data_IF_171908684173
#
_entry.id   IF_171908684173
#
_cell.length_a   1.000
_cell.length_b   1.000
_cell.length_c   1.000
_cell.angle_alpha   90.00
_cell.angle_beta   90.00
_cell.angle_gamma   90.00
#
_symmetry.space_group_name_H-M   'P 1'
#
loop_
_entity.id
_entity.type
_entity.pdbx_description
1 polymer ?
#
# COMPACT_ATOMS: atom_id res chain seq x y z
N UNK A 1 -116.29 -35.25 9.87
CA UNK A 1 -115.41 -34.53 8.85
C UNK A 1 -114.66 -32.47 9.86
N UNK A 2 -115.30 -32.63 10.40
CA UNK A 2 -114.63 -31.44 10.60
C UNK A 2 -113.60 -31.84 11.93
N UNK A 3 -113.19 -32.44 12.21
CA UNK A 3 -111.86 -32.96 13.09
C UNK A 3 -110.57 -33.41 12.26
N UNK A 4 -110.96 -33.95 10.73
CA UNK A 4 -110.27 -33.78 9.73
C UNK A 4 -110.03 -32.80 9.15
N UNK A 5 -110.58 -31.81 8.88
CA UNK A 5 -110.14 -30.72 8.06
C UNK A 5 -109.21 -29.98 8.95
N UNK A 6 -109.67 -29.93 10.63
CA UNK A 6 -108.78 -28.97 11.72
C UNK A 6 -107.16 -29.78 11.83
N UNK A 7 -107.29 -31.36 11.32
CA UNK A 7 -105.84 -31.88 11.55
C UNK A 7 -105.14 -31.53 10.51
N UNK A 8 -105.78 -31.37 9.34
CA UNK A 8 -105.04 -30.80 7.66
C UNK A 8 -105.23 -29.38 7.91
N UNK A 9 -105.39 -28.66 8.70
CA UNK A 9 -105.17 -27.47 8.72
C UNK A 9 -103.68 -27.08 9.68
N UNK A 10 -103.68 -27.90 10.55
CA UNK A 10 -103.03 -27.50 11.45
C UNK A 10 -101.67 -27.96 10.93
N UNK A 11 -101.49 -29.48 9.84
CA UNK A 11 -100.56 -29.79 9.33
C UNK A 11 -100.02 -29.08 8.09
N UNK A 12 -101.16 -28.27 7.58
CA UNK A 12 -100.67 -27.31 7.05
C UNK A 12 -99.59 -26.01 6.97
N UNK A 13 -100.31 -25.80 8.27
CA UNK A 13 -99.38 -24.98 9.21
C UNK A 13 -98.48 -25.28 9.60
N UNK A 14 -97.98 -26.08 10.41
CA UNK A 14 -96.71 -26.53 10.85
C UNK A 14 -95.58 -26.87 9.12
N UNK A 15 -96.21 -27.20 8.18
CA UNK A 15 -95.67 -26.65 6.98
C UNK A 15 -95.14 -25.89 6.54
N UNK A 16 -96.19 -25.09 6.36
CA UNK A 16 -95.63 -23.79 6.27
C UNK A 16 -94.46 -22.39 7.06
N UNK A 17 -94.62 -23.44 8.57
CA UNK A 17 -93.85 -22.65 8.95
C UNK A 17 -92.13 -23.41 8.87
N UNK A 18 -92.03 -24.72 8.70
CA UNK A 18 -91.08 -25.59 8.91
C UNK A 18 -90.49 -24.96 7.88
N UNK A 19 -91.07 -24.70 6.14
CA UNK A 19 -90.80 -24.16 5.30
C UNK A 19 -90.28 -22.54 5.21
N UNK A 20 -90.59 -21.68 6.45
CA UNK A 20 -90.01 -20.31 6.60
C UNK A 20 -88.62 -20.62 7.56
N UNK A 21 -88.51 -21.93 8.08
CA UNK A 21 -87.45 -22.02 8.77
C UNK A 21 -85.72 -22.61 7.47
N UNK A 22 -86.56 -23.11 6.41
CA UNK A 22 -85.75 -23.22 5.47
C UNK A 22 -85.55 -22.30 4.74
N UNK A 23 -86.05 -21.78 4.20
CA UNK A 23 -86.15 -20.04 3.69
C UNK A 23 -85.15 -19.51 4.25
N UNK A 24 -85.47 -19.29 5.51
CA UNK A 24 -84.57 -18.11 6.14
C UNK A 24 -82.68 -18.69 6.28
N UNK A 25 -82.98 -20.06 6.17
CA UNK A 25 -81.65 -20.51 6.36
C UNK A 25 -80.87 -20.48 4.86
N UNK A 26 -81.82 -20.45 3.95
CA UNK A 26 -81.33 -20.26 2.79
C UNK A 26 -81.26 -18.77 2.43
N UNK A 27 -81.59 -17.68 3.26
CA UNK A 27 -81.71 -16.25 2.87
C UNK A 27 -80.15 -15.71 3.72
N UNK A 28 -79.94 -16.55 4.80
CA UNK A 28 -78.78 -16.63 5.43
C UNK A 28 -77.95 -16.29 4.98
N UNK A 29 -77.12 -17.83 4.14
CA UNK A 29 -76.30 -18.27 2.90
C UNK A 29 -76.56 -17.38 1.88
N UNK A 30 -77.40 -16.90 1.37
CA UNK A 30 -77.52 -15.76 0.22
C UNK A 30 -76.75 -14.45 0.82
N UNK A 31 -77.38 -13.48 1.72
CA UNK A 31 -76.54 -12.64 2.23
C UNK A 31 -74.78 -12.61 2.29
N UNK A 32 -74.56 -14.24 3.08
CA UNK A 32 -73.24 -14.26 3.17
C UNK A 32 -72.12 -14.79 2.07
N UNK A 33 -72.86 -15.03 0.90
CA UNK A 33 -72.43 -15.25 -0.44
C UNK A 33 -72.28 -13.93 -0.98
N UNK A 34 -73.36 -12.80 -0.72
CA UNK A 34 -73.12 -11.77 -1.27
C UNK A 34 -71.56 -10.61 -0.92
N UNK A 35 -71.65 -10.70 0.80
CA UNK A 35 -70.57 -10.01 1.29
C UNK A 35 -69.43 -10.70 0.57
N UNK A 36 -69.22 -12.22 0.46
CA UNK A 36 -68.10 -12.48 0.23
C UNK A 36 -68.33 -12.44 -1.10
N UNK A 37 -68.86 -12.21 -2.02
CA UNK A 37 -68.51 -11.87 -3.45
C UNK A 37 -67.89 -10.40 -3.37
N UNK A 38 -68.59 -9.74 -2.72
CA UNK A 38 -68.10 -8.34 -3.06
C UNK A 38 -66.51 -8.17 -2.17
N UNK A 39 -66.03 -8.71 -1.17
CA UNK A 39 -64.64 -9.11 -0.73
C UNK A 39 -63.65 -9.64 -1.75
N UNK A 40 -63.95 -10.30 -2.43
CA UNK A 40 -63.12 -10.97 -3.53
C UNK A 40 -63.23 -10.09 -4.68
N UNK A 41 -64.12 -8.99 -5.19
CA UNK A 41 -63.86 -8.23 -5.76
C UNK A 41 -62.63 -7.22 -5.85
N UNK A 42 -63.24 -7.11 -4.68
CA UNK A 42 -61.39 -5.60 -4.37
C UNK A 42 -61.08 -5.64 -2.81
N UNK A 43 -60.22 -7.19 -2.82
CA UNK A 43 -59.62 -7.15 -1.47
C UNK A 43 -58.80 -5.96 -1.02
N UNK A 44 -58.83 -4.87 0.19
CA UNK A 44 -58.12 -3.54 0.51
C UNK A 44 -57.03 -4.18 1.26
N UNK A 45 -57.40 -5.30 2.38
CA UNK A 45 -56.29 -5.40 3.52
C UNK A 45 -54.83 -6.08 2.61
N UNK A 46 -53.81 -6.11 3.30
CA UNK A 46 -52.68 -6.17 3.16
C UNK A 46 -52.40 -7.90 2.85
N UNK A 47 -51.79 -8.18 1.89
CA UNK A 47 -51.21 -9.64 1.68
C UNK A 47 -51.26 -10.93 2.95
N UNK A 48 -50.93 -10.17 3.92
CA UNK A 48 -50.96 -11.27 5.30
C UNK A 48 -52.23 -11.94 5.84
N UNK A 49 -52.93 -10.21 6.15
CA UNK A 49 -54.11 -10.43 6.44
C UNK A 49 -55.59 -10.95 5.47
N UNK A 50 -54.98 -10.51 4.21
CA UNK A 50 -56.26 -11.16 3.10
C UNK A 50 -55.66 -12.99 3.35
N UNK A 51 -54.74 -13.60 3.18
CA UNK A 51 -54.79 -14.72 3.09
C UNK A 51 -55.52 -14.94 4.13
N UNK A 52 -55.21 -14.86 5.77
CA UNK A 52 -55.78 -15.54 7.14
C UNK A 52 -57.34 -15.35 6.44
N UNK A 53 -57.83 -13.87 5.86
CA UNK A 53 -59.30 -14.00 5.64
C UNK A 53 -59.80 -14.93 5.01
N UNK A 54 -59.65 -15.00 3.59
CA UNK A 54 -60.04 -15.84 2.59
C UNK A 54 -60.11 -17.13 3.26
N UNK A 55 -58.77 -17.86 4.38
CA UNK A 55 -58.91 -18.93 4.89
C UNK A 55 -59.95 -19.07 5.60
N UNK A 56 -60.18 -18.23 6.09
CA UNK A 56 -61.80 -18.35 7.15
C UNK A 56 -63.01 -17.92 6.10
N UNK A 57 -63.37 -17.31 5.30
CA UNK A 57 -64.14 -17.80 3.93
C UNK A 57 -64.26 -19.40 3.82
N UNK A 58 -63.13 -19.40 3.32
CA UNK A 58 -62.69 -20.91 2.99
C UNK A 58 -63.74 -21.91 3.72
N UNK A 59 -63.11 -21.36 4.99
CA UNK A 59 -64.05 -22.59 6.05
C UNK A 59 -65.38 -22.27 6.18
N UNK A 60 -65.82 -21.18 6.07
CA UNK A 60 -67.30 -20.96 6.15
C UNK A 60 -68.02 -21.17 4.70
N UNK A 61 -67.36 -21.01 3.91
CA UNK A 61 -68.16 -21.94 2.55
C UNK A 61 -67.77 -23.10 2.69
N UNK A 62 -67.19 -24.18 3.19
CA UNK A 62 -67.13 -25.17 3.07
C UNK A 62 -68.43 -26.22 4.61
N UNK A 63 -68.18 -25.14 5.89
CA UNK A 63 -69.94 -25.45 6.16
C UNK A 63 -70.51 -25.07 5.66
N UNK A 64 -71.22 -24.16 4.84
CA UNK A 64 -72.22 -23.53 4.15
C UNK A 64 -73.22 -24.65 2.80
N UNK A 65 -71.12 -25.18 2.18
CA UNK A 65 -72.33 -25.92 1.49
C UNK A 65 -72.54 -27.38 1.77
N UNK A 66 -72.10 -27.85 3.14
CA UNK A 66 -72.09 -28.82 3.75
C UNK A 66 -73.23 -28.65 4.49
N UNK A 67 -74.07 -27.36 5.01
CA UNK A 67 -75.49 -27.47 5.34
C UNK A 67 -76.75 -27.58 4.30
N UNK A 68 -76.33 -27.25 3.07
CA UNK A 68 -77.05 -26.73 1.95
C UNK A 68 -77.37 -28.05 1.46
N UNK A 69 -75.95 -29.14 1.40
CA UNK A 69 -76.54 -30.48 0.95
C UNK A 69 -77.34 -31.13 2.29
N UNK A 70 -76.80 -31.28 3.28
CA UNK A 70 -78.00 -31.82 4.03
C UNK A 70 -79.12 -31.46 4.06
N UNK A 71 -79.14 -30.03 4.16
CA UNK A 71 -80.48 -29.07 4.02
C UNK A 71 -81.51 -30.06 2.82
N UNK A 72 -80.61 -30.09 1.63
CA UNK A 72 -81.20 -30.33 0.73
C UNK A 72 -81.79 -32.26 0.60
N UNK A 73 -81.03 -32.43 1.23
CA UNK A 73 -80.90 -34.26 1.61
C UNK A 73 -82.48 -34.54 2.29
N UNK A 74 -82.17 -33.92 3.78
CA UNK A 74 -83.17 -33.52 4.45
C UNK A 74 -84.39 -33.51 4.17
N UNK A 75 -84.63 -32.23 3.07
CA UNK A 75 -86.35 -31.76 2.40
C UNK A 75 -86.26 -32.86 1.22
N UNK A 76 -85.54 -33.21 0.78
CA UNK A 76 -85.52 -34.54 -0.13
C UNK A 76 -86.21 -36.19 0.57
N UNK A 77 -85.70 -36.60 2.13
CA UNK A 77 -86.28 -37.70 2.36
C UNK A 77 -87.76 -37.28 3.48
N UNK A 78 -87.67 -36.14 3.81
CA UNK A 78 -89.24 -35.48 4.25
C UNK A 78 -90.24 -35.45 3.16
N UNK A 79 -89.82 -35.42 2.28
CA UNK A 79 -91.00 -34.53 1.23
C UNK A 79 -91.09 -36.68 0.31
N UNK A 80 -90.21 -37.12 0.36
CA UNK A 80 -90.46 -38.82 -0.29
C UNK A 80 -91.27 -39.46 1.19
N UNK A 81 -90.48 -39.32 1.96
CA UNK A 81 -91.64 -39.86 3.44
C UNK A 81 -93.19 -39.32 3.40
N UNK A 82 -93.94 -38.39 3.01
CA UNK A 82 -94.78 -38.04 3.14
C UNK A 82 -95.61 -38.23 1.66
N UNK A 83 -94.86 -38.94 0.91
CA UNK A 83 -95.25 -39.49 -0.81
C UNK A 83 -96.11 -38.24 -1.53
N UNK A 84 -94.79 -37.17 -1.19
CA UNK A 84 -95.52 -35.79 -2.13
C UNK A 84 -94.16 -35.21 -2.77
N UNK A 85 -94.52 -34.56 -3.63
CA UNK A 85 -93.28 -33.57 -4.55
C UNK A 85 -93.00 -32.64 -3.68
N UNK A 86 -91.86 -32.63 -3.80
CA UNK A 86 -91.01 -31.19 -3.31
C UNK A 86 -91.22 -30.20 -3.58
N UNK A 87 -91.67 -29.15 -2.96
CA UNK A 87 -91.68 -27.61 -3.75
C UNK A 87 -90.95 -27.27 -4.68
N UNK A 88 -91.14 -27.09 -6.09
CA UNK A 88 -90.45 -26.57 -6.87
C UNK A 88 -89.70 -25.41 -6.48
N UNK A 89 -90.20 -24.00 -5.58
CA UNK A 89 -89.49 -23.12 -4.97
C UNK A 89 -88.42 -23.65 -4.09
N UNK A 90 -88.55 -23.87 -3.37
CA UNK A 90 -87.43 -24.87 -2.30
C UNK A 90 -86.52 -25.54 -2.91
N UNK A 91 -86.75 -26.40 -4.00
CA UNK A 91 -85.86 -27.19 -5.15
C UNK A 91 -84.84 -26.36 -5.87
N UNK A 92 -85.44 -25.07 -6.10
CA UNK A 92 -85.00 -24.37 -6.80
C UNK A 92 -83.88 -23.51 -6.74
N UNK A 93 -84.26 -23.16 -5.37
CA UNK A 93 -83.24 -22.23 -4.30
C UNK A 93 -82.39 -22.92 -3.43
N UNK A 94 -82.20 -24.14 -3.63
CA UNK A 94 -81.66 -24.81 -2.56
C UNK A 94 -80.36 -25.04 -3.69
N UNK A 95 -80.94 -25.42 -5.51
CA UNK A 95 -80.08 -25.56 -6.07
C UNK A 95 -79.18 -24.41 -6.63
N UNK A 96 -80.04 -23.25 -6.62
CA UNK A 96 -79.55 -21.97 -6.79
C UNK A 96 -77.92 -21.47 -6.20
N UNK A 97 -78.42 -21.60 -4.95
CA UNK A 97 -77.62 -21.53 -3.58
C UNK A 97 -76.10 -22.73 -3.57
N UNK A 98 -76.56 -23.74 -3.74
CA UNK A 98 -75.58 -24.73 -4.10
C UNK A 98 -74.92 -24.85 -5.18
N UNK A 99 -75.12 -23.92 -6.53
CA UNK A 99 -74.50 -23.05 -7.78
C UNK A 99 -73.72 -22.05 -7.19
N UNK A 100 -74.32 -21.30 -6.27
CA UNK A 100 -73.30 -19.55 -5.73
C UNK A 100 -72.26 -20.50 -4.93
N UNK A 101 -72.51 -21.62 -3.71
CA UNK A 101 -71.32 -21.86 -3.20
C UNK A 101 -70.47 -22.34 -4.00
N UNK A 102 -70.34 -22.64 -5.37
CA UNK A 102 -69.10 -23.00 -5.96
C UNK A 102 -68.02 -21.92 -5.75
N UNK A 103 -68.16 -20.46 -5.33
CA UNK A 103 -67.67 -19.71 -4.18
C UNK A 103 -66.34 -20.30 -3.89
N UNK A 104 -66.55 -21.30 -3.37
CA UNK A 104 -65.61 -21.98 -2.54
C UNK A 104 -64.34 -22.41 -3.15
N UNK A 105 -64.69 -22.49 -4.41
CA UNK A 105 -63.49 -23.15 -5.60
C UNK A 105 -62.84 -21.67 -5.93
N UNK A 106 -63.24 -20.48 -5.78
CA UNK A 106 -62.81 -18.89 -6.44
C UNK A 106 -62.20 -18.67 -5.06
N UNK A 107 -62.26 -19.10 -3.84
CA UNK A 107 -61.58 -18.94 -3.08
C UNK A 107 -60.13 -19.73 -2.53
N UNK A 108 -60.83 -20.87 -2.92
CA UNK A 108 -59.83 -21.83 -2.39
C UNK A 108 -58.33 -21.15 -4.08
N UNK A 109 -59.22 -21.12 -5.16
CA UNK A 109 -57.98 -20.67 -6.22
C UNK A 109 -57.20 -19.28 -5.88
N UNK A 110 -57.93 -18.66 -5.18
CA UNK A 110 -57.59 -17.13 -4.45
C UNK A 110 -56.19 -17.09 -3.39
N UNK A 111 -56.51 -18.71 -2.90
CA UNK A 111 -55.88 -18.74 -1.74
C UNK A 111 -54.35 -19.52 -1.92
N UNK A 112 -54.58 -20.35 -3.01
CA UNK A 112 -53.03 -20.94 -3.40
C UNK A 112 -52.74 -19.93 -4.52
N UNK A 113 -53.41 -19.46 -5.21
CA UNK A 113 -52.80 -17.88 -6.24
C UNK A 113 -51.47 -16.92 -4.62
N UNK A 114 -52.16 -16.67 -3.67
CA UNK A 114 -51.64 -15.51 -2.75
C UNK A 114 -50.38 -16.36 -2.28
N UNK A 115 -50.66 -17.54 -1.89
CA UNK A 115 -49.52 -18.38 -1.21
C UNK A 115 -48.26 -18.60 -2.09
N UNK A 116 -48.48 -18.77 -3.55
CA UNK A 116 -47.57 -18.51 -4.42
C UNK A 116 -46.85 -17.91 -4.97
N UNK A 117 -47.38 -16.65 -4.91
CA UNK A 117 -46.66 -15.21 -5.16
C UNK A 117 -46.08 -14.95 -4.08
N UNK A 118 -46.53 -14.87 -2.30
CA UNK A 118 -45.63 -15.16 -1.59
C UNK A 118 -44.57 -15.88 -1.19
N UNK A 119 -44.50 -17.05 -1.82
CA UNK A 119 -43.43 -17.45 -2.12
C UNK A 119 -41.97 -17.42 -3.20
N UNK A 120 -42.69 -17.01 -4.10
CA UNK A 120 -42.06 -16.65 -4.82
C UNK A 120 -41.34 -14.89 -4.69
N UNK A 121 -41.78 -14.09 -3.82
CA UNK A 121 -41.56 -13.26 -3.29
C UNK A 121 -40.05 -13.45 -2.41
N UNK A 122 -40.42 -14.52 -1.12
CA UNK A 122 -39.07 -14.84 -0.52
C UNK A 122 -38.35 -15.18 -1.29
N UNK A 123 -38.43 -16.34 -2.74
CA UNK A 123 -37.43 -16.37 -3.23
C UNK A 123 -36.69 -15.26 -3.85
N UNK A 124 -37.13 -14.25 -4.23
CA UNK A 124 -36.73 -13.08 -4.82
C UNK A 124 -35.82 -12.47 -3.94
N UNK A 125 -36.49 -12.58 -2.76
CA UNK A 125 -35.63 -11.87 -1.72
C UNK A 125 -34.05 -12.98 -0.72
N UNK A 126 -34.21 -13.99 -1.56
CA UNK A 126 -33.33 -14.73 -1.03
C UNK A 126 -32.18 -14.37 -2.37
N UNK A 127 -32.49 -14.11 -3.13
CA UNK A 127 -31.62 -14.01 -4.39
C UNK A 127 -31.35 -12.73 -4.45
N UNK A 128 -31.43 -11.75 -3.92
CA UNK A 128 -31.34 -10.29 -3.77
C UNK A 128 -30.03 -10.48 -2.64
N UNK A 129 -30.51 -10.92 -1.54
CA UNK A 129 -29.70 -11.06 -0.77
C UNK A 129 -28.05 -11.56 -1.23
N UNK A 130 -28.32 -12.74 -1.83
CA UNK A 130 -27.29 -13.64 -2.12
C UNK A 130 -26.28 -12.37 -3.06
N UNK A 131 -26.98 -11.57 -3.81
CA UNK A 131 -25.97 -10.71 -5.24
C UNK A 131 -25.33 -9.54 -3.78
N UNK A 132 -25.98 -9.18 -2.70
CA UNK A 132 -25.58 -8.68 -2.18
C UNK A 132 -24.52 -8.99 -1.02
N UNK A 133 -24.45 -10.26 -0.74
CA UNK A 133 -23.23 -10.85 -0.22
C UNK A 133 -22.15 -10.77 -1.00
N UNK A 134 -22.27 -11.37 -2.04
CA UNK A 134 -21.52 -11.66 -3.24
C UNK A 134 -20.53 -10.24 -3.81
N UNK A 135 -21.34 -8.99 -3.76
CA UNK A 135 -20.99 -7.61 -4.08
C UNK A 135 -19.80 -7.30 -2.35
N UNK A 136 -20.63 -7.44 -1.59
CA UNK A 136 -19.97 -7.24 0.01
C UNK A 136 -18.45 -8.24 -0.04
N UNK A 137 -18.68 -9.26 -0.48
CA UNK A 137 -17.23 -10.00 -0.90
C UNK A 137 -16.46 -9.59 -1.68
N UNK A 138 -17.31 -9.10 -3.17
CA UNK A 138 -15.82 -8.29 -3.93
C UNK A 138 -15.12 -7.10 -3.19
N UNK A 139 -16.18 -6.66 -2.58
CA UNK A 139 -15.64 -4.81 -1.81
C UNK A 139 -14.89 -5.21 -0.72
N UNK A 140 -14.73 -6.72 -0.57
CA UNK A 140 -13.67 -6.82 0.63
C UNK A 140 -12.25 -6.84 0.33
N UNK A 141 -12.27 -7.88 -1.19
CA UNK A 141 -11.37 -8.19 -2.05
C UNK A 141 -10.56 -6.58 -2.58
N UNK A 142 -11.36 -5.80 -3.13
CA UNK A 142 -10.81 -4.76 -3.35
C UNK A 142 -10.27 -4.10 -2.42
N UNK A 143 -10.86 -3.64 -1.25
CA UNK A 143 -9.77 -3.37 -0.38
C UNK A 143 -8.65 -3.60 0.33
N UNK A 144 -8.24 -4.66 -0.21
CA UNK A 144 -7.11 -5.57 0.35
C UNK A 144 -5.89 -4.92 -0.15
N UNK A 145 -4.53 -4.72 0.36
CA UNK A 145 -3.51 -4.26 -0.19
C UNK A 145 -2.68 -5.45 -0.74
N UNK A 146 -1.38 -4.93 -1.24
CA UNK A 146 -1.26 -6.01 -2.09
C UNK A 146 -0.18 -5.87 -2.05
N UNK A 147 1.24 -7.20 -2.01
CA UNK A 147 2.62 -7.34 -2.23
C UNK A 147 2.83 -7.49 -4.14
N UNK A 148 1.95 -8.40 -4.65
CA UNK A 148 2.64 -8.72 -5.65
C UNK A 148 1.55 -7.95 -6.91
N UNK A 149 2.06 -6.84 -7.88
CA UNK A 149 1.13 -6.09 -8.54
C UNK A 149 0.44 -6.64 -9.89
N UNK A 150 1.58 -8.00 -9.85
CA UNK A 150 1.33 -8.71 -11.31
C UNK A 150 -0.23 -9.65 -10.93
N UNK A 151 -0.14 -10.69 -9.64
CA UNK A 151 -1.21 -10.85 -9.48
C UNK A 151 -2.33 -9.74 -8.97
N UNK A 152 -2.13 -8.83 -8.45
CA UNK A 152 -3.15 -8.08 -7.87
C UNK A 152 -4.00 -7.48 -9.36
N UNK A 153 -3.20 -7.23 -10.30
CA UNK A 153 -3.91 -7.06 -11.76
C UNK A 153 -4.50 -7.96 -12.30
N UNK A 154 -4.47 -9.30 -12.18
CA UNK A 154 -5.15 -10.54 -12.91
C UNK A 154 -6.43 -10.23 -11.61
N UNK A 155 -6.35 -10.17 -10.58
CA UNK A 155 -6.98 -10.61 -9.29
C UNK A 155 -8.29 -9.31 -9.77
N UNK A 156 -7.90 -8.23 -10.30
CA UNK A 156 -8.59 -6.89 -10.43
C UNK A 156 -9.15 -7.25 -11.56
N UNK A 157 -8.97 -8.19 -12.26
CA UNK A 157 -9.26 -8.35 -13.75
C UNK A 157 -10.87 -9.47 -13.11
N UNK A 158 -10.32 -10.05 -12.72
CA UNK A 158 -11.40 -11.46 -12.43
C UNK A 158 -12.62 -11.09 -11.58
N UNK A 159 -12.26 -9.91 -10.52
CA UNK A 159 -13.04 -9.09 -9.91
C UNK A 159 -14.06 -7.89 -10.23
N UNK A 160 -13.88 -8.06 -11.60
CA UNK A 160 -14.54 -7.00 -12.99
C UNK A 160 -15.82 -7.79 -13.48
N UNK A 161 -15.10 -9.19 -13.75
CA UNK A 161 -15.83 -10.14 -14.25
C UNK A 161 -16.55 -10.64 -12.72
N UNK A 162 -16.81 -11.26 -11.55
CA UNK A 162 -17.64 -11.41 -10.75
C UNK A 162 -18.52 -10.03 -10.60
N UNK A 163 -18.41 -9.03 -10.82
CA UNK A 163 -18.94 -7.82 -10.40
C UNK A 163 -19.94 -7.11 -11.50
N UNK A 164 -19.16 -7.81 -12.95
CA UNK A 164 -20.17 -7.55 -14.46
C UNK A 164 -21.80 -8.76 -14.23
N UNK A 165 -21.00 -10.08 -13.53
CA UNK A 165 -21.88 -11.13 -13.28
C UNK A 165 -22.51 -10.85 -11.83
N UNK A 166 -22.14 -9.96 -11.12
CA UNK A 166 -23.78 -9.62 -10.17
C UNK A 166 -24.33 -8.70 -10.74
N UNK A 167 -24.13 -7.15 -11.98
CA UNK A 167 -24.79 -6.71 -12.61
C UNK A 167 -26.29 -7.37 -13.09
N UNK A 168 -25.52 -8.32 -14.26
CA UNK A 168 -26.28 -9.26 -14.81
C UNK A 168 -27.43 -9.97 -14.03
N UNK A 169 -27.31 -10.50 -12.75
CA UNK A 169 -28.30 -11.14 -12.04
C UNK A 169 -29.06 -9.76 -11.72
N UNK A 170 -28.40 -8.67 -11.22
CA UNK A 170 -29.31 -7.92 -10.71
C UNK A 170 -30.40 -7.54 -11.75
N UNK A 171 -30.08 -7.23 -12.72
CA UNK A 171 -30.78 -6.86 -14.19
C UNK A 171 -31.74 -7.91 -14.76
N UNK A 172 -31.19 -9.20 -14.84
CA UNK A 172 -32.56 -10.14 -14.48
C UNK A 172 -33.56 -10.51 -13.36
N UNK A 173 -33.07 -10.22 -11.65
CA UNK A 173 -34.23 -9.66 -10.66
C UNK A 173 -34.84 -9.05 -10.98
N UNK A 174 -34.29 -7.39 -11.62
CA UNK A 174 -35.17 -5.97 -11.37
C UNK A 174 -36.35 -6.81 -12.81
N UNK A 175 -35.80 -7.45 -14.01
CA UNK A 175 -36.92 -7.46 -14.80
C UNK A 175 -38.06 -8.51 -14.24
N UNK A 176 -37.46 -9.70 -13.59
CA UNK A 176 -38.64 -10.31 -12.65
C UNK A 176 -39.42 -9.95 -11.65
N UNK A 177 -38.84 -9.26 -11.08
CA UNK A 177 -39.85 -8.18 -9.87
C UNK A 177 -40.69 -7.39 -10.92
N UNK A 178 -40.52 -6.58 -11.86
CA UNK A 178 -41.01 -5.74 -12.66
C UNK A 178 -42.45 -6.83 -13.14
N UNK A 179 -41.93 -7.89 -13.78
CA UNK A 179 -43.06 -9.15 -14.09
C UNK A 179 -43.59 -9.37 -13.27
N UNK A 180 -43.50 -9.69 -11.94
CA UNK A 180 -44.08 -10.03 -10.83
C UNK A 180 -45.16 -8.96 -10.60
N UNK A 181 -44.77 -7.56 -10.39
CA UNK A 181 -45.40 -6.42 -9.99
C UNK A 181 -46.86 -6.21 -10.55
N UNK A 182 -46.66 -6.95 -12.02
CA UNK A 182 -48.45 -6.49 -12.78
C UNK A 182 -49.12 -7.39 -12.17
N UNK A 183 -48.49 -8.17 -11.28
CA UNK A 183 -50.31 -9.26 -10.76
C UNK A 183 -49.92 -9.20 -8.85
N UNK A 184 -48.87 -8.89 -8.55
CA UNK A 184 -48.48 -8.79 -7.19
C UNK A 184 -48.27 -7.70 -6.89
N UNK A 185 -48.49 -6.21 -6.93
CA UNK A 185 -47.85 -4.65 -6.27
C UNK A 185 -47.27 -4.80 -5.05
N UNK A 186 -48.44 -5.37 -4.26
CA UNK A 186 -48.03 -4.98 -2.59
C UNK A 186 -46.58 -5.42 -2.30
N UNK A 187 -46.46 -6.88 -2.78
CA UNK A 187 -45.16 -7.91 -2.55
C UNK A 187 -44.06 -7.13 -3.01
N UNK A 188 -44.41 -7.12 -4.36
CA UNK A 188 -43.11 -6.32 -5.34
C UNK A 188 -42.73 -5.18 -5.10
N UNK A 189 -43.48 -3.83 -4.04
CA UNK A 189 -42.69 -2.69 -3.94
C UNK A 189 -41.77 -2.74 -3.11
N UNK A 190 -41.88 -4.00 -1.84
CA UNK A 190 -40.46 -4.16 -1.24
C UNK A 190 -39.42 -4.41 -1.48
N UNK A 191 -39.48 -5.44 -2.71
CA UNK A 191 -38.77 -5.70 -3.37
C UNK A 191 -37.60 -4.81 -4.78
N UNK A 192 -38.57 -3.93 -5.29
CA UNK A 192 -37.92 -3.13 -5.99
C UNK A 192 -37.72 -2.07 -5.25
N UNK A 193 -37.94 -1.79 -4.05
CA UNK A 193 -36.82 -0.73 -3.20
C UNK A 193 -35.28 -1.68 -2.89
N UNK A 194 -35.41 -3.01 -2.42
CA UNK A 194 -34.54 -3.56 -2.76
C UNK A 194 -33.26 -3.74 -3.52
N UNK A 195 -34.27 -4.01 -4.92
CA UNK A 195 -33.25 -3.96 -5.78
C UNK A 195 -32.65 -2.49 -6.37
N UNK A 196 -33.27 -1.48 -6.47
CA UNK A 196 -32.52 -0.01 -6.13
C UNK A 196 -31.83 0.03 -5.33
N UNK A 197 -31.57 -0.56 -3.88
CA UNK A 197 -30.27 -0.32 -3.02
C UNK A 197 -29.29 -0.95 -3.61
N UNK A 198 -29.79 -2.42 -3.88
CA UNK A 198 -28.79 -2.63 -4.29
C UNK A 198 -28.05 -2.60 -5.39
N UNK A 199 -28.87 -1.86 -6.56
CA UNK A 199 -28.11 -1.26 -7.85
C UNK A 199 -26.71 0.21 -7.41
N UNK A 200 -27.66 0.52 -6.43
CA UNK A 200 -26.62 1.64 -5.81
C UNK A 200 -25.35 1.36 -5.29
N UNK A 201 -25.67 0.13 -4.77
CA UNK A 201 -24.58 -0.90 -4.14
C UNK A 201 -23.60 -1.42 -5.14
N UNK A 202 -24.00 -1.94 -6.11
CA UNK A 202 -23.15 -2.24 -7.05
C UNK A 202 -22.29 -0.81 -7.78
N UNK A 203 -22.84 0.12 -8.23
CA UNK A 203 -22.75 1.35 -8.80
C UNK A 203 -21.35 1.99 -8.01
N UNK A 204 -21.52 1.39 -6.27
CA UNK A 204 -20.32 1.85 -5.46
C UNK A 204 -19.47 0.71 -5.62
N UNK A 205 -19.48 -0.25 -6.21
CA UNK A 205 -18.55 -1.06 -6.37
C UNK A 205 -17.73 -1.05 -7.23
N UNK A 206 -18.63 -0.55 -8.61
CA UNK A 206 -17.59 -0.28 -9.75
C UNK A 206 -16.79 0.89 -9.67
N UNK A 207 -17.09 2.04 -8.99
CA UNK A 207 -16.27 3.00 -8.25
C UNK A 207 -15.24 2.71 -8.23
N UNK A 208 -15.13 1.91 -6.67
CA UNK A 208 -14.23 0.98 -6.14
C UNK A 208 -13.15 0.32 -6.95
N UNK A 209 -14.19 -0.12 -8.01
CA UNK A 209 -12.72 -1.26 -8.90
C UNK A 209 -11.93 -0.51 -9.67
N UNK A 210 -13.01 0.91 -10.32
CA UNK A 210 -11.94 1.35 -11.38
C UNK A 210 -10.71 2.58 -10.34
N UNK A 211 -11.28 2.87 -9.27
CA UNK A 211 -10.48 3.86 -8.41
C UNK A 211 -9.46 2.75 -8.23
N UNK A 212 -9.45 1.33 -8.16
CA UNK A 212 -8.28 0.73 -7.69
C UNK A 212 -7.50 0.33 -8.67
N UNK A 213 -7.91 0.19 -9.95
CA UNK A 213 -7.52 -0.18 -10.96
C UNK A 213 -6.87 1.10 -11.92
N UNK A 214 -7.16 2.17 -11.36
CA UNK A 214 -6.21 3.40 -11.85
C UNK A 214 -4.97 3.50 -10.70
N UNK A 215 -4.92 3.28 -9.40
CA UNK A 215 -4.01 3.42 -8.27
C UNK A 215 -3.22 1.94 -8.88
N UNK A 216 -3.62 0.53 -9.18
CA UNK A 216 -2.61 -0.52 -9.80
C UNK A 216 -1.70 0.03 -10.57
N UNK A 217 -2.06 0.83 -11.87
CA UNK A 217 -1.79 1.04 -12.63
C UNK A 217 -0.66 2.33 -12.34
N UNK A 218 -0.80 3.13 -11.72
CA UNK A 218 -0.14 4.05 -11.06
C UNK A 218 1.26 3.36 -10.19
N UNK A 219 0.50 2.70 -9.34
CA UNK A 219 1.72 1.61 -8.65
C UNK A 219 2.84 1.34 -9.24
N UNK A 220 2.63 0.94 -10.25
CA UNK A 220 4.17 0.34 -11.27
C UNK A 220 4.88 1.21 -11.60
N UNK A 221 4.49 2.59 -11.81
CA UNK A 221 5.49 3.88 -12.26
C UNK A 221 6.25 4.02 -11.33
N UNK A 222 5.27 4.13 -10.08
CA UNK A 222 6.12 4.37 -8.70
C UNK A 222 6.70 3.70 -8.00
N UNK A 223 6.92 1.78 -8.27
CA UNK A 223 7.39 0.95 -7.71
C UNK A 223 8.91 0.99 -8.75
N UNK A 224 9.10 1.30 -9.92
CA UNK A 224 9.88 1.48 -10.59
C UNK A 224 10.99 2.47 -10.04
N UNK A 225 10.36 3.89 -10.25
CA UNK A 225 10.92 5.01 -9.55
C UNK A 225 11.58 4.79 -8.67
N UNK A 226 10.67 4.29 -7.61
CA UNK A 226 11.22 3.95 -6.08
C UNK A 226 12.31 3.04 -6.10
N UNK A 227 12.73 1.97 -6.95
CA UNK A 227 13.47 0.96 -7.28
C UNK A 227 15.21 1.64 -7.66
N UNK A 228 14.63 2.32 -9.04
CA UNK A 228 15.59 3.53 -9.21
C UNK A 228 16.82 4.11 -8.48
N UNK A 229 15.67 4.87 -7.57
CA UNK A 229 16.90 5.65 -6.14
C UNK A 229 16.84 4.63 -5.41
N UNK A 230 16.26 3.30 -5.27
CA UNK A 230 17.08 2.62 -4.16
C UNK A 230 18.45 2.14 -4.83
N UNK A 231 18.41 1.83 -6.04
CA UNK A 231 19.95 1.09 -6.61
C UNK A 231 20.89 2.34 -7.09
N UNK A 232 20.36 4.08 -7.34
CA UNK A 232 21.85 4.80 -6.76
C UNK A 232 21.70 4.40 -5.90
N UNK A 233 21.12 4.71 -4.65
CA UNK A 233 21.49 5.30 -2.79
C UNK A 233 22.82 3.98 -2.73
N UNK A 234 22.12 2.36 -3.12
CA UNK A 234 22.80 1.65 -2.69
C UNK A 234 24.11 1.54 -3.34
N UNK A 235 24.32 1.99 -4.57
CA UNK A 235 25.66 2.04 -5.54
C UNK A 235 26.41 3.06 -4.68
N UNK A 236 25.70 4.02 -4.03
CA UNK A 236 26.66 4.89 -3.71
C UNK A 236 27.44 4.58 -1.76
N UNK A 237 26.50 3.73 -1.24
CA UNK A 237 26.76 3.37 0.21
C UNK A 237 28.09 2.03 -0.18
N UNK A 238 27.54 1.14 -1.55
CA UNK A 238 28.79 0.97 -1.53
C UNK A 238 30.00 1.27 -1.74
N UNK A 239 30.28 2.35 -2.46
CA UNK A 239 31.09 3.55 -3.13
C UNK A 239 31.85 4.08 -1.78
N UNK A 240 31.03 4.49 -0.52
CA UNK A 240 31.34 4.90 0.29
C UNK A 240 32.00 3.99 1.36
N UNK A 241 31.18 3.15 1.74
CA UNK A 241 32.11 1.82 2.52
C UNK A 241 33.40 1.48 2.11
N UNK A 242 33.83 1.27 0.36
CA UNK A 242 35.04 0.63 -0.03
C UNK A 242 35.92 2.32 0.21
N UNK A 243 35.64 3.41 0.09
CA UNK A 243 36.56 4.78 -0.18
C UNK A 243 36.68 4.57 1.36
N UNK A 244 36.03 4.34 2.86
CA UNK A 244 36.00 4.63 3.90
C UNK A 244 37.10 3.68 4.58
N UNK A 245 36.99 2.45 4.19
CA UNK A 245 37.32 1.33 4.48
C UNK A 245 39.17 1.20 3.84
N UNK A 246 38.94 1.47 2.79
CA UNK A 246 40.44 1.28 2.17
C UNK A 246 41.55 2.13 2.53
N UNK A 247 42.73 1.88 2.39
CA UNK A 247 44.09 2.08 3.01
C UNK A 247 44.26 3.43 2.77
N UNK A 248 44.65 4.73 3.39
CA UNK A 248 45.26 5.88 3.17
C UNK A 248 46.37 5.69 2.33
N UNK A 249 47.28 6.23 1.03
CA UNK A 249 48.46 6.30 0.58
C UNK A 249 49.13 7.72 1.04
N UNK A 250 50.16 7.20 2.19
CA UNK A 250 51.04 8.81 2.84
C UNK A 250 52.31 8.97 1.98
N UNK A 251 52.74 8.42 0.71
CA UNK A 251 53.90 8.52 0.15
C UNK A 251 54.34 10.26 0.01
N UNK A 252 53.40 11.08 -0.44
CA UNK A 252 53.52 12.39 -1.66
C UNK A 252 52.28 13.24 -0.87
N UNK A 253 52.29 14.94 -0.60
CA UNK A 253 51.22 15.86 -0.55
C UNK A 253 50.07 15.25 -2.24
N UNK A 254 50.82 15.15 -2.65
CA UNK A 254 49.95 14.92 -4.36
C UNK A 254 49.14 13.47 -3.96
N UNK A 255 49.86 12.69 -3.35
CA UNK A 255 48.95 11.48 -3.26
C UNK A 255 47.67 11.37 -2.33
N UNK A 256 48.03 12.43 -1.06
CA UNK A 256 47.03 12.76 0.18
C UNK A 256 46.18 13.67 -0.68
N UNK A 257 46.84 14.80 -1.54
CA UNK A 257 45.41 15.53 -1.96
C UNK A 257 44.52 14.97 -2.95
N UNK A 258 44.93 13.95 -4.08
CA UNK A 258 44.25 12.98 -4.96
C UNK A 258 43.06 11.92 -3.69
N UNK A 259 43.83 11.54 -2.79
CA UNK A 259 42.85 11.01 -1.76
C UNK A 259 41.95 11.80 -1.30
N UNK A 260 41.90 13.13 -1.10
CA UNK A 260 40.68 13.93 -0.62
C UNK A 260 40.06 14.37 -1.49
N UNK A 261 40.46 14.28 -2.94
CA UNK A 261 39.26 14.98 -4.08
C UNK A 261 38.79 14.05 -4.46
N UNK A 262 39.04 12.43 -4.12
CA UNK A 262 38.13 11.29 -4.30
C UNK A 262 37.04 11.75 -3.03
N UNK A 263 37.14 11.75 -1.94
CA UNK A 263 36.58 11.38 -0.43
C UNK A 263 35.65 13.09 -1.07
N UNK A 264 36.04 14.16 -1.62
CA UNK A 264 35.24 15.48 -1.69
C UNK A 264 34.42 15.00 -2.98
N UNK A 265 34.48 14.54 -3.71
CA UNK A 265 33.64 13.98 -5.10
C UNK A 265 33.20 13.17 -4.27
N UNK A 266 32.89 12.22 -3.79
CA UNK A 266 31.47 11.30 -3.24
C UNK A 266 30.73 11.84 -2.34
N UNK A 267 31.12 13.23 -1.45
CA UNK A 267 30.65 14.09 -0.51
C UNK A 267 29.66 14.81 -1.55
N UNK A 268 29.77 15.11 -2.58
CA UNK A 268 29.42 16.09 -3.23
C UNK A 268 28.00 15.25 -4.13
N UNK A 269 28.61 13.88 -4.70
CA UNK A 269 27.59 12.97 -4.68
C UNK A 269 26.51 12.31 -3.75
N UNK A 270 26.63 12.94 -2.43
CA UNK A 270 25.35 12.91 -1.21
C UNK A 270 24.51 14.04 -0.98
N UNK A 271 24.41 15.11 -1.83
CA UNK A 271 24.01 15.93 -1.67
C UNK A 271 22.32 15.67 -2.32
N UNK A 272 22.31 14.91 -2.86
CA UNK A 272 20.87 14.98 -3.30
C UNK A 272 20.19 13.47 -3.35
N UNK A 273 21.13 12.45 -1.91
CA UNK A 273 21.15 11.43 -1.48
C UNK A 273 19.39 11.57 -0.36
N UNK A 274 19.53 12.72 0.31
CA UNK A 274 18.48 13.36 1.37
C UNK A 274 17.24 13.76 0.02
N UNK A 275 17.42 14.25 -0.69
CA UNK A 275 16.15 14.17 -1.88
C UNK A 275 15.63 13.20 -2.30
N UNK A 276 16.58 12.48 -2.77
CA UNK A 276 16.01 10.86 -3.25
C UNK A 276 15.27 10.39 -2.31
N UNK A 277 15.56 10.10 -1.06
CA UNK A 277 14.90 9.44 0.62
C UNK A 277 13.78 10.25 0.62
N UNK A 278 13.34 11.41 0.42
CA UNK A 278 12.42 12.31 0.84
C UNK A 278 11.34 11.83 -0.75
N UNK A 279 11.61 11.61 -1.81
CA UNK A 279 10.85 11.45 -2.98
C UNK A 279 10.74 9.90 -3.20
N UNK A 280 11.56 8.82 -2.46
CA UNK A 280 11.02 7.62 -2.24
C UNK A 280 10.14 7.47 -1.38
N UNK A 281 9.95 8.19 -0.30
CA UNK A 281 8.95 8.19 1.11
C UNK A 281 7.72 8.65 0.38
N UNK A 282 7.86 9.50 -0.10
CA UNK A 282 6.39 10.00 -1.54
C UNK A 282 5.63 9.17 -2.09
N UNK A 283 6.77 8.49 -2.95
CA UNK A 283 6.00 7.14 -3.76
C UNK A 283 5.51 6.19 -2.96
N UNK A 284 6.23 5.71 -1.86
CA UNK A 284 5.51 5.04 -0.80
C UNK A 284 4.12 5.36 -0.20
N UNK A 285 3.96 6.78 -0.27
CA UNK A 285 2.54 6.98 0.25
C UNK A 285 1.51 7.35 -1.03
N UNK A 286 2.27 7.19 -1.71
CA UNK A 286 1.37 7.07 -3.50
C UNK A 286 0.60 5.49 -3.59
N UNK A 287 1.47 4.45 -2.95
CA UNK A 287 1.48 3.69 -3.35
C UNK A 287 0.64 2.99 -2.16
N UNK A 288 0.47 3.20 -0.90
CA UNK A 288 -0.01 3.02 0.65
C UNK A 288 -1.28 2.61 0.89
N UNK A 289 -2.12 2.93 -0.49
CA UNK A 289 -3.43 2.64 -0.48
C UNK A 289 -3.92 1.24 -1.43
N UNK A 290 -2.51 0.89 -1.79
CA UNK A 290 -2.90 -0.35 -2.99
C UNK A 290 -2.02 -1.63 -2.20
N UNK A 291 -0.56 -1.04 -2.15
CA UNK A 291 0.23 -1.96 -1.99
C UNK A 291 0.76 -1.96 -0.42
N UNK A 292 1.64 -3.09 0.17
CA UNK A 292 2.30 -3.00 1.36
C UNK A 292 3.42 -2.40 1.23
N UNK A 293 3.84 -0.93 1.91
CA UNK A 293 4.68 0.11 2.10
C UNK A 293 5.49 -0.43 3.38
N UNK A 294 4.51 -1.64 4.44
CA UNK A 294 5.68 -0.99 5.58
C UNK A 294 6.99 -1.47 5.82
N UNK A 295 7.31 -2.54 4.82
CA UNK A 295 8.99 -2.59 4.84
C UNK A 295 10.28 -1.92 4.11
N UNK A 296 9.10 -1.31 3.17
CA UNK A 296 9.97 -0.21 2.24
C UNK A 296 9.87 0.62 3.10
N UNK A 297 9.36 1.29 4.60
CA UNK A 297 9.00 2.44 4.54
C UNK A 297 10.61 2.14 5.55
N UNK A 298 10.80 1.26 6.11
CA UNK A 298 11.92 0.46 7.03
C UNK A 298 13.19 0.98 6.25
N UNK A 299 12.82 0.44 5.14
CA UNK A 299 14.21 0.27 4.21
C UNK A 299 14.75 1.65 3.52
N UNK A 300 14.01 2.67 3.46
CA UNK A 300 14.13 4.13 3.64
C UNK A 300 14.69 4.77 4.74
N UNK A 301 14.06 4.40 5.69
CA UNK A 301 14.80 5.00 7.14
C UNK A 301 15.86 4.16 7.19
N UNK A 302 16.56 3.15 7.35
CA UNK A 302 18.05 2.52 7.42
C UNK A 302 18.86 2.91 6.13
N UNK A 303 17.93 2.99 5.19
CA UNK A 303 19.22 3.39 4.01
C UNK A 303 19.77 5.20 4.76
N UNK A 304 18.56 5.69 4.97
CA UNK A 304 19.12 7.18 5.74
C UNK A 304 20.08 7.19 6.58
N UNK A 305 19.58 6.46 7.73
CA UNK A 305 20.23 6.09 8.61
C UNK A 305 22.19 6.17 8.13
N UNK A 306 22.33 4.70 7.77
CA UNK A 306 23.51 4.36 6.45
C UNK A 306 24.46 5.29 6.15
N UNK A 307 23.63 6.05 5.43
CA UNK A 307 23.79 7.04 4.33
C UNK A 307 24.64 8.09 5.53
N UNK A 308 23.75 8.62 6.51
CA UNK A 308 24.44 9.91 7.13
C UNK A 308 25.66 9.50 7.65
N UNK A 309 25.54 8.14 8.52
CA UNK A 309 26.82 7.69 9.38
C UNK A 309 28.02 7.77 8.42
N UNK A 310 28.10 7.28 6.78
CA UNK A 310 29.09 7.47 6.13
C UNK A 310 29.57 8.98 5.83
N UNK A 311 28.24 9.25 5.42
CA UNK A 311 28.59 10.80 5.09
C UNK A 311 29.74 11.61 6.06
N UNK A 312 29.35 11.46 7.49
CA UNK A 312 29.95 11.41 8.86
C UNK A 312 31.34 11.37 8.81
N UNK A 313 31.39 9.84 8.82
CA UNK A 313 33.14 9.45 8.43
C UNK A 313 33.92 9.94 7.70
N UNK A 314 33.06 9.89 6.33
CA UNK A 314 33.89 10.87 4.96
C UNK A 314 34.14 12.01 5.47
N UNK A 315 33.48 12.86 5.88
CA UNK A 315 33.77 14.11 6.53
C UNK A 315 35.03 14.48 7.71
N UNK A 316 34.94 13.23 8.44
CA UNK A 316 35.78 13.15 9.28
C UNK A 316 37.29 12.70 9.10
N UNK A 317 37.08 11.98 8.07
CA UNK A 317 38.44 11.26 7.07
C UNK A 317 38.88 12.42 6.37
N UNK A 318 38.00 13.11 5.82
CA UNK A 318 38.87 14.39 4.32
C UNK A 318 39.34 15.66 5.20
N UNK A 319 38.96 15.43 6.67
CA UNK A 319 39.65 16.60 7.55
C UNK A 319 41.36 15.96 7.52
N UNK A 320 41.40 14.80 8.10
CA UNK A 320 42.33 14.22 8.45
C UNK A 320 43.16 14.04 7.24
N UNK A 321 42.73 13.93 6.26
CA UNK A 321 43.03 13.86 5.05
C UNK A 321 44.05 15.60 4.34
N UNK A 322 43.20 15.79 5.01
CA UNK A 322 43.50 17.67 4.45
C UNK A 322 44.78 18.03 5.44
N UNK A 323 44.37 17.30 6.35
CA UNK A 323 45.57 18.22 7.71
C UNK A 323 46.95 17.43 7.50
N UNK A 324 46.26 16.63 6.86
CA UNK A 324 47.87 15.30 6.36
C UNK A 324 48.62 15.94 4.89
N UNK A 325 47.64 16.09 4.34
CA UNK A 325 48.63 16.63 2.73
C UNK A 325 49.01 18.43 3.17
N UNK A 326 48.57 18.85 4.27
CA UNK A 326 49.05 20.52 4.31
C UNK A 326 51.01 20.05 5.21
N UNK A 327 50.76 18.97 5.97
CA UNK A 327 52.21 18.98 6.90
C UNK A 327 52.66 18.49 5.69
N UNK A 328 52.25 17.17 5.48
CA UNK A 328 53.06 16.69 4.15
C UNK A 328 53.74 17.45 2.87
N UNK A 329 52.85 18.78 2.38
CA UNK A 329 53.35 19.41 2.17
C UNK A 329 54.69 20.54 2.35
N UNK A 330 54.36 21.02 3.38
CA UNK A 330 55.65 21.56 4.25
C UNK A 330 56.67 20.72 4.54
N UNK A 331 56.41 19.32 5.28
CA UNK A 331 57.85 18.49 5.10
C UNK A 331 58.48 18.69 4.00
N UNK A 332 57.74 18.30 2.69
CA UNK A 332 58.40 18.38 1.34
C UNK A 332 59.06 19.68 1.22
N UNK A 333 58.25 20.54 1.40
CA UNK A 333 59.20 21.94 0.90
C UNK A 333 60.69 22.37 1.68
N UNK A 334 60.61 22.04 2.90
CA UNK A 334 61.68 21.83 3.78
C UNK A 334 62.80 20.96 3.46
N UNK A 335 61.99 19.86 3.18
CA UNK A 335 63.50 18.50 2.40
C UNK A 335 63.98 18.82 1.33
N UNK A 336 62.97 19.48 0.14
CA UNK A 336 63.84 20.36 -1.06
C UNK A 336 64.48 21.73 -0.39
N UNK A 337 63.98 22.34 0.26
CA UNK A 337 64.92 23.56 0.61
C UNK A 337 66.54 23.17 1.58
N UNK A 338 66.54 21.92 2.38
CA UNK A 338 67.91 21.32 2.45
C UNK A 338 68.73 20.83 1.53
N UNK A 339 67.78 20.04 0.81
CA UNK A 339 68.74 19.16 -0.62
C UNK A 339 69.38 20.31 -1.38
N UNK A 340 68.70 21.27 -1.73
CA UNK A 340 69.13 22.54 -2.63
C UNK A 340 70.20 23.34 -1.81
N UNK A 341 69.91 23.43 -0.73
CA UNK A 341 71.10 24.30 -0.03
C UNK A 341 72.60 23.16 0.30
N UNK A 342 71.99 21.63 0.75
CA UNK A 342 73.00 20.53 0.36
C UNK A 342 74.25 20.70 -0.94
N UNK A 343 73.45 20.40 -1.74
CA UNK A 343 73.96 20.36 -3.08
C UNK A 343 74.60 21.92 -3.62
N UNK A 344 73.90 23.12 -3.09
CA UNK A 344 74.60 24.50 -3.18
C UNK A 344 76.35 24.21 -2.91
N UNK A 345 76.38 23.84 -1.12
CA UNK A 345 77.41 23.73 -0.10
C UNK A 345 78.10 22.49 -0.51
N UNK A 346 77.88 21.71 -1.62
CA UNK A 346 78.53 20.29 -1.90
C UNK A 346 79.78 20.99 -3.13
N UNK A 347 78.89 21.77 -4.34
CA UNK A 347 79.18 22.79 -5.60
C UNK A 347 80.04 23.55 -5.14
N UNK A 348 80.21 24.51 -4.11
CA UNK A 348 81.54 25.51 -3.72
C UNK A 348 82.39 24.81 -3.02
N UNK A 349 82.03 23.27 -2.29
CA UNK A 349 83.07 22.52 -1.89
C UNK A 349 84.26 21.74 -2.75
N UNK A 350 83.56 21.60 -4.32
CA UNK A 350 83.92 20.43 -5.13
C UNK A 350 84.64 21.14 -6.15
N UNK A 351 84.25 22.94 -6.12
CA UNK A 351 84.57 23.80 -7.36
C UNK A 351 86.41 23.46 -7.52
N UNK A 352 86.65 23.13 -8.99
CA UNK A 352 87.84 23.10 -9.24
C UNK A 352 88.88 24.34 -9.27
N UNK A 353 87.88 25.05 -9.44
CA UNK A 353 88.20 26.80 -9.58
C UNK A 353 89.30 27.28 -8.38
N UNK A 354 88.85 26.80 -7.45
CA UNK A 354 89.60 27.23 -6.04
C UNK A 354 90.98 26.42 -5.81
N UNK A 355 91.04 25.83 -6.51
CA UNK A 355 92.51 25.71 -6.52
C UNK A 355 93.62 26.70 -7.42
N UNK A 356 93.08 27.49 -8.19
CA UNK A 356 93.90 28.31 -9.20
C UNK A 356 93.82 29.85 -8.44
N UNK A 357 92.59 30.17 -7.80
CA UNK A 357 92.67 31.31 -7.08
C UNK A 357 93.78 31.67 -6.19
N UNK A 358 93.87 33.45 -5.75
CA UNK A 358 94.76 33.70 -4.72
C UNK A 358 94.83 33.04 -3.38
N UNK A 359 95.39 33.48 -2.37
CA UNK A 359 95.60 32.60 -0.91
C UNK A 359 94.40 33.49 -0.24
N UNK A 360 94.21 34.96 -0.53
CA UNK A 360 93.16 36.01 0.07
C UNK A 360 91.74 35.34 -0.21
N UNK A 361 91.93 34.95 -1.84
CA UNK A 361 90.28 34.81 -2.76
C UNK A 361 90.08 32.79 -1.98
N UNK A 362 90.69 32.32 -1.68
CA UNK A 362 90.48 31.40 -1.10
C UNK A 362 90.03 31.01 0.28
N UNK A 363 90.36 32.34 1.11
CA UNK A 363 90.45 32.08 2.04
C UNK A 363 88.31 32.77 2.79
N UNK A 364 88.28 33.76 1.50
CA UNK A 364 86.88 34.32 1.74
C UNK A 364 86.11 33.33 1.16
N UNK A 365 86.20 32.17 -0.25
CA UNK A 365 85.77 31.38 -0.07
C UNK A 365 85.08 30.12 0.40
N UNK A 366 86.36 29.97 1.82
CA UNK A 366 86.15 29.16 2.22
C UNK A 366 85.01 29.70 3.90
N UNK A 367 85.49 31.36 3.90
CA UNK A 367 84.27 31.86 5.08
C UNK A 367 82.91 31.33 4.52
N UNK A 368 83.34 32.24 3.01
CA UNK A 368 81.59 31.70 2.69
C UNK A 368 81.28 30.25 2.75
N UNK A 369 81.91 29.34 2.42
CA UNK A 369 81.53 27.92 2.69
C UNK A 369 81.06 27.73 3.87
N UNK A 370 81.63 27.97 4.95
CA UNK A 370 81.53 28.14 6.40
C UNK A 370 80.43 28.82 6.92
N UNK A 371 79.91 30.15 6.28
CA UNK A 371 78.79 30.69 6.27
C UNK A 371 77.30 29.67 5.76
N UNK A 372 77.46 29.08 4.28
CA UNK A 372 76.93 28.55 3.86
C UNK A 372 76.57 26.86 5.15
N UNK A 373 77.42 26.34 5.39
CA UNK A 373 77.44 25.16 6.37
C UNK A 373 76.52 25.60 7.47
N UNK A 374 76.95 27.05 8.19
CA UNK A 374 76.34 27.59 9.44
C UNK A 374 74.62 27.53 9.39
N UNK A 375 74.43 28.16 7.69
CA UNK A 375 73.01 28.04 7.47
C UNK A 375 72.44 26.73 7.61
N UNK A 376 72.82 25.80 7.49
CA UNK A 376 72.34 24.51 6.87
C UNK A 376 71.75 23.78 8.38
N UNK A 377 72.46 24.05 9.32
CA UNK A 377 71.62 24.10 10.94
C UNK A 377 70.38 23.94 11.40
N UNK A 378 69.70 25.00 11.01
CA UNK A 378 68.17 25.67 11.01
C UNK A 378 67.55 24.93 10.17
N UNK A 379 68.02 24.65 8.88
CA UNK A 379 67.20 23.86 7.83
C UNK A 379 66.94 22.86 8.23
N UNK A 380 68.19 21.70 8.65
CA UNK A 380 68.23 20.48 9.14
C UNK A 380 66.88 20.50 10.45
N UNK A 381 67.03 21.63 11.27
CA UNK A 381 66.10 21.51 12.53
C UNK A 381 64.93 21.79 11.79
N UNK A 382 64.34 22.51 11.06
CA UNK A 382 63.33 22.35 10.11
C UNK A 382 62.46 21.17 9.75
N UNK A 383 63.38 20.49 8.97
CA UNK A 383 62.96 19.42 8.44
C UNK A 383 62.93 18.48 9.34
N UNK A 384 63.43 18.25 10.64
CA UNK A 384 63.07 17.62 12.25
C UNK A 384 61.73 17.69 12.60
N UNK A 385 61.52 19.25 13.10
CA UNK A 385 60.26 19.51 13.78
C UNK A 385 59.12 19.24 12.27
N UNK A 386 59.16 19.42 11.27
CA UNK A 386 58.09 19.11 10.18
C UNK A 386 57.81 17.59 10.14
N UNK A 387 59.21 17.10 10.19
CA UNK A 387 58.93 15.45 10.28
C UNK A 387 58.49 14.96 11.53
N UNK A 388 58.40 15.48 12.66
CA UNK A 388 58.14 15.25 13.99
C UNK A 388 56.65 15.71 14.34
N UNK A 389 55.89 16.21 13.38
CA UNK A 389 54.40 17.14 13.57
C UNK A 389 53.21 16.31 12.11
N UNK A 390 54.00 15.27 11.42
CA UNK A 390 53.24 14.78 10.24
C UNK A 390 52.12 14.15 11.42
N UNK A 391 51.11 14.03 10.83
CA UNK A 391 49.93 13.46 11.03
C UNK A 391 49.58 12.14 10.25
N UNK A 392 50.90 10.96 10.27
CA UNK A 392 50.94 9.82 9.69
C UNK A 392 50.89 8.99 10.74
N UNK A 393 50.21 7.75 10.49
CA UNK A 393 50.41 6.78 11.55
C UNK A 393 51.83 6.01 11.59
N UNK A 394 52.18 5.63 13.39
CA UNK A 394 53.75 5.25 13.58
C UNK A 394 54.51 4.89 12.53
N UNK A 395 53.68 3.85 12.03
CA UNK A 395 53.95 2.28 11.37
C UNK A 395 54.17 2.45 10.21
N UNK A 396 53.78 3.45 9.35
CA UNK A 396 54.24 4.09 8.27
C UNK A 396 55.10 4.79 8.10
N UNK A 397 55.61 5.66 9.34
CA UNK A 397 56.50 7.16 9.15
C UNK A 397 57.87 5.80 9.40
N UNK A 398 57.88 5.06 9.87
CA UNK A 398 59.50 4.43 9.62
C UNK A 398 59.59 3.96 8.07
N UNK A 399 58.45 3.62 7.37
CA UNK A 399 58.53 2.96 5.83
C UNK A 399 58.72 4.22 5.08
N UNK A 400 58.63 5.44 4.80
CA UNK A 400 58.35 6.38 4.37
C UNK A 400 59.43 6.36 3.62
N UNK A 401 59.58 6.52 2.29
CA UNK A 401 60.70 6.61 1.54
C UNK A 401 61.31 8.30 1.45
N UNK A 402 60.30 9.55 2.13
CA UNK A 402 60.47 10.56 2.13
C UNK A 402 61.39 10.96 3.40
N UNK A 403 60.94 10.18 4.38
CA UNK A 403 61.49 10.26 6.48
C UNK A 403 62.99 9.40 5.97
N UNK A 404 63.07 8.32 4.80
CA UNK A 404 64.56 8.03 4.70
C UNK A 404 65.41 9.09 4.09
N UNK A 405 64.97 9.87 3.31
CA UNK A 405 65.19 10.76 2.16
C UNK A 405 65.94 11.61 3.23
N UNK A 406 64.78 11.82 4.27
CA UNK A 406 65.15 13.40 5.51
C UNK A 406 66.66 12.63 6.33
N UNK A 407 66.50 11.72 6.85
CA UNK A 407 67.83 11.26 7.77
C UNK A 407 68.83 11.53 6.75
N UNK A 408 68.96 10.52 5.45
CA UNK A 408 70.04 10.83 4.84
C UNK A 408 70.45 12.21 4.60
N UNK A 409 69.42 12.87 4.16
CA UNK A 409 70.08 14.41 3.70
C UNK A 409 70.50 15.53 5.38
N UNK A 410 70.00 14.42 6.17
CA UNK A 410 70.51 15.41 7.59
C UNK A 410 71.80 14.75 7.75
N UNK A 411 72.25 13.37 7.81
CA UNK A 411 73.53 12.25 7.92
C UNK A 411 74.52 13.35 6.63
N UNK A 412 74.15 13.48 5.44
CA UNK A 412 74.94 14.21 4.57
C UNK A 412 75.51 15.82 5.00
N UNK A 413 74.25 16.36 5.61
CA UNK A 413 74.56 17.92 5.69
C UNK A 413 75.67 17.96 7.43
N UNK A 414 75.23 16.85 7.82
CA UNK A 414 76.45 16.86 8.92
C UNK A 414 77.92 15.94 8.85
N UNK A 415 78.04 14.99 7.82
CA UNK A 415 79.27 14.84 6.85
C UNK A 415 79.91 16.33 6.19
N UNK A 416 79.34 16.86 5.82
CA UNK A 416 79.49 18.08 4.43
C UNK A 416 80.16 19.12 5.91
N UNK A 417 79.27 19.54 7.24
CA UNK A 417 79.78 20.26 7.40
C UNK A 417 80.96 20.07 8.47
N UNK A 418 81.57 18.77 9.14
CA UNK A 418 82.52 18.05 9.38
C UNK A 418 83.82 18.67 8.44
N UNK A 419 83.63 17.92 7.21
CA UNK A 419 84.34 17.87 6.08
C UNK A 419 85.16 19.87 6.09
N UNK A 420 83.77 20.51 5.80
CA UNK A 420 84.11 21.85 5.57
C UNK A 420 85.13 22.51 6.47
N UNK A 421 84.61 22.05 8.07
CA UNK A 421 85.71 22.12 9.09
C UNK A 421 86.90 22.08 8.91
N UNK A 422 87.03 20.19 8.62
CA UNK A 422 88.28 20.19 8.51
C UNK A 422 89.35 20.70 7.65
N UNK A 423 88.55 20.82 5.99
CA UNK A 423 89.31 21.65 5.05
C UNK A 423 89.92 22.69 5.52
N UNK A 424 88.74 23.75 6.15
CA UNK A 424 89.48 25.03 7.27
C UNK A 424 90.57 24.80 7.79
N UNK A 425 90.42 24.30 8.84
CA UNK A 425 91.72 24.15 9.61
C UNK A 425 92.75 23.45 9.11
N UNK A 426 93.04 22.71 8.22
CA UNK A 426 94.06 22.36 7.13
C UNK A 426 94.86 23.64 6.79
N UNK A 427 94.22 24.38 6.01
CA UNK A 427 94.92 25.77 5.20
C UNK A 427 94.76 26.91 6.53
N UNK A 428 93.95 26.86 7.40
CA UNK A 428 95.00 28.01 8.67
C UNK A 428 95.95 27.43 9.36
N UNK A 429 96.08 25.91 9.07
CA UNK A 429 97.80 25.23 9.70
C UNK A 429 98.75 25.90 9.21
N UNK A 430 98.33 24.97 7.40
CA UNK A 430 99.30 25.84 6.09
C UNK A 430 99.66 26.97 5.96
N UNK A 431 98.72 28.08 6.36
CA UNK A 431 99.19 29.58 6.24
C UNK A 431 100.08 29.53 6.95
N UNK A 432 100.09 29.45 8.40
CA UNK A 432 100.70 29.85 9.66
C UNK A 432 102.03 29.04 9.10
N UNK A 433 102.12 28.09 8.22
CA UNK A 433 103.87 27.75 8.23
C UNK A 433 104.38 28.47 7.25
N UNK A 434 104.07 29.08 6.34
CA UNK A 434 104.56 30.25 4.94
C UNK A 434 105.10 31.82 5.81
N UNK A 435 104.85 31.38 7.05
CA UNK A 435 105.24 32.99 7.66
C UNK A 435 106.55 33.05 8.16
N UNK A 436 106.93 32.28 8.38
CA UNK A 436 108.43 32.23 8.88
C UNK A 436 109.72 31.38 8.01
N UNK A 437 110.09 31.50 6.93
CA UNK A 437 111.77 31.65 6.58
C UNK A 437 111.15 32.73 5.36
N UNK A 438 111.54 33.64 5.37
CA UNK A 438 112.81 34.22 4.42
C UNK A 438 112.90 35.79 4.90
N UNK A 439 113.87 36.26 6.03
CA UNK A 439 114.33 37.44 6.30
C UNK A 439 116.14 37.07 5.79
N UNK A 440 116.45 37.25 4.55
CA UNK A 440 117.96 37.59 4.43
C UNK A 440 118.21 38.21 3.05
#
# INVERSE_FOLDING_TARGET
>A
MQEKVKNYGKAIKQELQEREVVESQINSVKAWLQETKEYLENPTMEVDAQLEELQILLTEATNHRQNVEKMAEDQKNKYLGLYTILPSEISLQLAEVALDLRIHDRIQDKVKEIEQSKTMSQEFSRQIQKVAKDLTTILTKLKAKTDNLVQAKTDQKVLGEELDGCNSKLMELDVAVQNFSEQNGQLAKPLAKKIGKLAEFHQQAVRQAENRLSKLNQAASHLEEYNEMLELILKWIEKAKVLVHGNIVWNSASQLREQYILHQTLLEEAEEIDSDLEAMAEKLQHLASVYCTEKMSQQVTELGRETEELRQMIKIRLQNLQDAAKDMKKFEAELRNLQAALEQAQTTLTSPEVGRLSLKEQLSHRQHLLSEMESLKPKVHAVQQCQSTLRIPAEVVASLPLCHAALRLQEEASQLQHTAIQQCNVLQAGGAGTSHLSTK
#
